data_IF_381710628475
#
_entry.id   IF_381710628475
#
_cell.length_a   1.000
_cell.length_b   1.000
_cell.length_c   1.000
_cell.angle_alpha   90.00
_cell.angle_beta   90.00
_cell.angle_gamma   90.00
#
_symmetry.space_group_name_H-M   'P 1'
#
loop_
_entity.id
_entity.type
_entity.pdbx_description
1 polymer ?
#
# COMPACT_ATOMS: atom_id res chain seq x y z
N UNK A 1 3.05 1.68 21.23
CA UNK A 1 2.42 2.39 22.12
C UNK A 1 3.41 3.72 22.42
N UNK A 2 2.52 4.70 21.28
CA UNK A 2 2.56 5.79 21.37
C UNK A 2 2.81 6.55 22.78
N UNK A 3 4.09 7.69 22.76
CA UNK A 3 3.77 8.27 24.02
C UNK A 3 3.27 9.43 23.68
N UNK A 4 3.07 10.26 25.04
CA UNK A 4 2.46 11.38 24.86
C UNK A 4 3.62 12.58 25.38
N UNK A 5 4.03 13.81 24.28
CA UNK A 5 5.49 14.52 24.64
C UNK A 5 5.03 15.48 25.63
N UNK A 6 5.90 16.38 26.30
CA UNK A 6 5.57 16.79 27.41
C UNK A 6 4.29 18.21 27.35
N UNK A 7 4.30 18.57 25.85
CA UNK A 7 2.97 19.07 25.30
C UNK A 7 1.55 18.49 25.47
N UNK A 8 1.67 17.22 25.63
CA UNK A 8 0.45 16.82 25.33
C UNK A 8 -0.02 15.99 24.00
N UNK A 9 0.92 16.08 22.84
CA UNK A 9 0.69 15.42 21.49
C UNK A 9 1.02 14.09 22.29
N UNK A 10 0.39 13.10 21.17
CA UNK A 10 0.21 12.13 21.27
C UNK A 10 1.99 11.49 19.75
N UNK A 11 2.71 10.83 19.97
CA UNK A 11 4.19 10.77 18.75
C UNK A 11 4.01 9.14 18.86
N UNK A 12 4.04 8.71 17.71
CA UNK A 12 4.87 7.63 17.35
C UNK A 12 6.13 7.16 18.17
N UNK A 13 6.39 5.67 18.84
CA UNK A 13 7.48 5.00 18.95
C UNK A 13 8.44 4.86 17.66
N UNK A 14 8.99 5.47 17.64
CA UNK A 14 10.01 5.16 17.14
C UNK A 14 11.16 4.10 17.25
N UNK A 15 11.20 3.09 18.65
CA UNK A 15 11.70 2.09 19.13
C UNK A 15 11.83 0.75 18.30
N UNK A 16 12.40 -0.35 18.17
CA UNK A 16 12.28 -1.59 17.85
C UNK A 16 10.93 -1.97 18.79
N UNK A 17 10.53 -1.62 19.99
CA UNK A 17 9.20 -2.04 20.28
C UNK A 17 7.89 -2.52 19.38
N UNK A 18 7.67 -1.53 18.65
CA UNK A 18 6.54 -1.60 18.27
C UNK A 18 6.83 -0.90 16.67
N UNK A 19 6.45 -2.05 15.63
CA UNK A 19 7.04 -2.01 14.54
C UNK A 19 6.40 -1.22 13.35
N UNK A 20 5.04 -1.34 13.41
CA UNK A 20 4.25 -0.79 12.69
C UNK A 20 4.49 0.91 12.80
N UNK A 21 4.86 1.32 14.27
CA UNK A 21 4.97 3.31 14.60
C UNK A 21 6.70 3.28 14.05
N UNK A 22 7.05 2.55 14.18
CA UNK A 22 8.75 2.59 13.62
C UNK A 22 8.48 2.88 12.36
N UNK A 23 7.72 1.57 11.73
CA UNK A 23 7.93 2.04 9.94
C UNK A 23 7.38 3.45 9.44
N UNK A 24 6.31 3.93 10.40
CA UNK A 24 5.49 4.97 10.16
C UNK A 24 6.73 6.02 10.53
N UNK A 25 7.37 6.64 11.47
CA UNK A 25 8.38 7.27 11.77
C UNK A 25 9.27 7.18 10.08
N UNK A 26 9.78 6.10 9.96
CA UNK A 26 10.87 5.57 9.02
C UNK A 26 10.34 6.12 7.85
N UNK A 27 9.13 5.91 7.20
CA UNK A 27 8.11 6.58 6.17
C UNK A 27 8.54 8.45 5.91
N UNK A 28 8.17 8.75 6.62
CA UNK A 28 8.77 10.05 7.04
C UNK A 28 9.66 10.37 6.70
N UNK A 29 10.83 10.10 6.85
CA UNK A 29 12.49 10.04 6.88
C UNK A 29 12.73 9.74 5.22
N UNK A 30 11.89 8.38 4.68
CA UNK A 30 12.06 7.85 3.50
C UNK A 30 11.60 8.98 2.24
N UNK A 31 10.43 9.57 2.56
CA UNK A 31 9.76 10.45 1.69
C UNK A 31 10.58 11.66 1.31
N UNK A 32 11.68 11.82 2.15
CA UNK A 32 12.44 13.25 2.20
C UNK A 32 13.74 13.11 1.81
N UNK A 33 14.17 11.81 2.17
CA UNK A 33 15.68 11.67 1.90
C UNK A 33 15.74 10.33 1.12
N UNK A 34 14.79 9.73 0.69
CA UNK A 34 14.97 8.25 -0.55
C UNK A 34 15.43 7.25 0.21
N UNK A 35 16.21 7.16 1.58
CA UNK A 35 16.44 5.96 2.17
C UNK A 35 15.24 5.32 2.54
N UNK A 36 15.53 4.56 2.02
CA UNK A 36 14.34 2.90 2.62
C UNK A 36 14.27 3.11 4.01
N UNK A 37 13.30 2.41 4.62
CA UNK A 37 13.33 2.03 6.10
C UNK A 37 14.05 0.97 6.61
N UNK A 38 14.95 0.71 7.49
CA UNK A 38 15.80 -0.75 7.32
C UNK A 38 14.10 -1.90 8.18
N UNK A 39 13.48 -1.34 8.74
CA UNK A 39 12.38 -2.54 9.12
C UNK A 39 11.37 -2.85 7.94
N UNK A 40 11.41 -2.22 6.74
CA UNK A 40 11.13 -2.73 5.45
C UNK A 40 11.69 -4.57 5.07
N UNK A 41 10.85 -5.26 5.28
CA UNK A 41 11.05 -6.37 4.07
C UNK A 41 11.59 -5.93 2.71
N UNK A 42 12.16 -7.23 2.10
CA UNK A 42 13.23 -6.71 0.87
C UNK A 42 12.43 -6.42 -0.20
N UNK A 43 11.19 -6.93 -0.28
CA UNK A 43 10.09 -6.52 -1.74
C UNK A 43 9.53 -5.09 -1.27
N UNK A 44 8.97 -4.73 0.12
CA UNK A 44 8.70 -3.48 0.34
C UNK A 44 9.76 -2.68 0.11
N UNK A 45 11.00 -2.95 0.27
CA UNK A 45 12.31 -1.78 0.26
C UNK A 45 12.50 -1.56 -1.10
N UNK A 46 12.40 -2.40 -1.81
CA UNK A 46 12.74 -2.28 -3.45
C UNK A 46 11.30 -1.53 -4.03
N UNK A 47 10.36 -2.15 -3.56
CA UNK A 47 9.06 -1.22 -4.10
C UNK A 47 9.37 0.37 -3.74
N UNK A 48 9.70 0.43 -2.27
CA UNK A 48 9.88 1.65 -2.35
C UNK A 48 10.94 2.30 -3.11
N UNK A 49 12.05 1.80 -3.32
CA UNK A 49 13.12 2.87 -4.03
C UNK A 49 12.75 2.87 -5.31
N UNK A 50 11.61 1.92 -6.61
CA UNK A 50 11.04 2.30 -7.32
C UNK A 50 10.59 3.35 -7.27
N UNK A 51 9.58 3.44 -6.05
CA UNK A 51 8.86 4.74 -6.24
C UNK A 51 9.35 5.93 -5.59
N UNK A 52 10.20 5.49 -4.88
CA UNK A 52 10.85 7.34 -5.22
C UNK A 52 11.81 7.57 -6.26
N UNK A 53 12.30 6.42 -7.45
CA UNK A 53 13.31 6.75 -8.16
C UNK A 53 12.40 7.45 -9.38
N UNK A 54 10.65 7.24 -9.53
CA UNK A 54 9.65 7.74 -10.22
C UNK A 54 9.15 9.09 -9.23
N UNK A 55 9.50 9.83 -8.60
CA UNK A 55 9.58 10.70 -8.08
C UNK A 55 10.53 11.94 -8.17
N UNK A 56 11.62 11.69 -8.55
CA UNK A 56 12.58 11.84 -9.02
C UNK A 56 12.75 12.22 -10.41
N UNK A 57 12.52 11.10 -11.05
CA UNK A 57 12.03 10.85 -12.35
C UNK A 57 11.24 12.33 -13.20
N UNK A 58 10.39 12.38 -12.31
CA UNK A 58 9.28 13.61 -12.32
C UNK A 58 9.50 15.11 -12.01
N UNK A 59 10.65 14.93 -11.08
CA UNK A 59 11.06 16.35 -10.74
C UNK A 59 10.79 16.61 -9.49
N UNK A 60 9.84 15.78 -8.65
CA UNK A 60 9.10 15.82 -7.52
C UNK A 60 9.82 15.67 -6.19
N UNK A 61 9.68 16.60 -4.98
CA UNK A 61 10.33 16.54 -4.16
C UNK A 61 9.14 16.24 -3.23
N UNK A 62 9.00 15.68 -2.02
CA UNK A 62 7.81 14.73 -1.56
C UNK A 62 8.47 14.96 -0.22
N UNK A 63 7.08 15.43 0.65
CA UNK A 63 7.16 15.40 2.08
C UNK A 63 5.67 14.72 2.73
N UNK A 64 6.50 13.74 3.89
CA UNK A 64 5.20 12.72 4.73
C UNK A 64 5.42 13.33 6.09
N UNK A 65 3.91 13.21 7.03
CA UNK A 65 4.33 13.78 8.34
C UNK A 65 2.84 12.40 8.33
N UNK A 66 3.13 11.32 9.27
CA UNK A 66 1.84 10.92 9.78
C UNK A 66 2.36 10.74 11.16
N UNK A 67 0.84 11.13 11.92
CA UNK A 67 0.55 11.55 13.39
C UNK A 67 -0.47 10.26 14.01
N UNK A 68 -0.42 10.19 15.46
CA UNK A 68 -1.12 9.25 16.21
C UNK A 68 -2.65 10.22 15.77
N UNK A 69 -3.74 9.15 15.17
CA UNK A 69 -5.04 9.90 15.65
C UNK A 69 -5.40 9.58 16.91
N UNK A 70 -6.42 10.47 17.26
CA UNK A 70 -6.82 10.35 18.95
C UNK A 70 -7.46 9.12 19.50
N UNK A 71 -8.32 8.30 18.43
CA UNK A 71 -8.82 7.22 18.75
C UNK A 71 -8.11 6.47 18.06
N UNK A 72 -7.62 5.38 18.96
CA UNK A 72 -6.95 3.85 18.39
C UNK A 72 -8.13 3.18 18.59
N UNK A 73 -7.91 2.09 17.32
CA UNK A 73 -8.74 0.92 16.84
C UNK A 73 -8.57 -0.22 18.31
N UNK A 74 -8.89 -0.80 19.12
CA UNK A 74 -8.63 -1.85 19.83
C UNK A 74 -8.09 -3.04 19.03
N UNK A 75 -7.05 -3.39 19.06
CA UNK A 75 -6.30 -4.58 18.63
C UNK A 75 -6.86 -5.87 19.11
N UNK A 76 -7.51 -6.92 18.63
CA UNK A 76 -7.88 -8.09 18.61
C UNK A 76 -6.85 -9.26 17.95
N UNK A 77 -6.43 -10.21 18.83
CA UNK A 77 -5.78 -11.42 18.04
C UNK A 77 -6.79 -12.20 17.90
N UNK A 78 -7.06 -12.49 16.16
CA UNK A 78 -7.93 -13.17 15.72
C UNK A 78 -7.16 -14.13 14.84
N UNK A 79 -7.83 -15.04 14.18
CA UNK A 79 -7.02 -15.64 13.16
C UNK A 79 -6.96 -14.79 11.53
N UNK A 80 -7.88 -14.11 11.61
CA UNK A 80 -7.52 -12.91 10.52
C UNK A 80 -6.28 -12.05 10.94
N UNK A 81 -5.98 -11.62 11.86
CA UNK A 81 -4.74 -10.98 11.85
C UNK A 81 -3.49 -11.40 12.83
N UNK A 82 -3.73 -12.95 12.95
CA UNK A 82 -2.28 -13.33 13.52
C UNK A 82 -2.56 -14.93 12.55
N UNK A 83 -1.03 -14.78 12.30
CA UNK A 83 -0.90 -16.39 11.16
C UNK A 83 0.80 -16.81 11.31
N UNK A 84 0.69 -18.09 11.27
CA UNK A 84 1.84 -19.01 11.33
C UNK A 84 2.54 -19.80 10.49
N UNK A 85 3.62 -19.76 10.09
CA UNK A 85 4.10 -20.97 9.07
C UNK A 85 5.02 -21.54 10.05
N UNK A 86 5.79 -22.30 9.27
CA UNK A 86 6.91 -23.63 9.90
C UNK A 86 7.71 -22.67 11.03
N UNK A 87 7.96 -21.26 10.65
CA UNK A 87 9.28 -20.69 11.13
C UNK A 87 9.22 -19.26 11.26
N UNK A 88 7.72 -18.69 10.72
CA UNK A 88 7.67 -17.19 11.03
C UNK A 88 6.56 -17.22 11.43
N UNK A 89 5.99 -15.86 12.37
CA UNK A 89 4.64 -15.33 12.33
C UNK A 89 4.53 -14.22 11.73
N UNK A 90 3.41 -14.01 11.49
CA UNK A 90 2.81 -12.77 10.46
C UNK A 90 1.72 -12.25 11.87
N UNK A 91 1.94 -11.13 12.26
CA UNK A 91 0.84 -10.33 12.94
C UNK A 91 0.19 -8.90 11.55
N UNK A 92 -1.19 -8.76 11.40
CA UNK A 92 -1.18 -7.68 10.56
C UNK A 92 -1.87 -7.16 12.26
N UNK A 93 -1.13 -5.47 11.94
CA UNK A 93 -1.33 -4.17 13.20
C UNK A 93 -2.15 -3.32 12.25
N UNK A 94 -3.35 -2.75 12.36
CA UNK A 94 -3.74 -1.57 12.65
C UNK A 94 -4.00 -0.38 12.89
N UNK A 95 -3.40 0.84 12.19
CA UNK A 95 -3.99 1.72 13.57
C UNK A 95 -4.16 3.11 12.89
N UNK A 96 -5.12 3.48 13.40
CA UNK A 96 -5.40 5.12 12.81
C UNK A 96 -4.59 6.31 13.43
N UNK A 97 -4.53 6.74 12.12
CA UNK A 97 -3.24 8.11 12.02
C UNK A 97 -3.53 9.13 11.24
N UNK A 98 -3.16 10.33 11.29
CA UNK A 98 -3.42 11.64 10.26
C UNK A 98 -2.15 11.53 9.43
N UNK A 99 -2.27 11.74 7.82
CA UNK A 99 -1.75 11.45 6.65
C UNK A 99 -1.51 12.95 6.17
N UNK A 100 0.01 13.43 6.15
CA UNK A 100 -0.34 15.01 5.64
C UNK A 100 1.17 14.79 4.71
N UNK A 101 0.66 14.64 3.08
CA UNK A 101 1.79 14.15 2.07
C UNK A 101 1.60 15.50 1.42
N UNK A 102 2.85 15.89 0.96
CA UNK A 102 3.11 17.35 0.28
C UNK A 102 3.92 16.76 -0.99
N UNK A 103 3.31 17.28 -2.36
CA UNK A 103 4.33 17.49 -3.64
C UNK A 103 4.65 18.65 -3.84
N UNK A 104 6.03 18.60 -4.24
CA UNK A 104 6.79 20.39 -4.75
C UNK A 104 7.33 19.72 -5.81
N UNK A 105 7.51 20.85 -7.12
CA UNK A 105 8.38 21.08 -7.75
C UNK A 105 9.03 22.38 -7.94
N UNK A 106 10.43 21.93 -7.72
CA UNK A 106 11.01 23.32 -6.76
C UNK A 106 11.09 23.49 -5.54
N UNK A 107 10.58 24.90 -5.51
CA UNK A 107 9.91 25.68 -4.16
C UNK A 107 8.61 25.41 -4.12
N UNK A 108 8.01 25.02 -5.34
CA UNK A 108 6.81 25.51 -5.04
C UNK A 108 6.12 24.17 -4.90
N UNK A 109 4.92 24.28 -3.96
CA UNK A 109 3.99 22.95 -3.53
C UNK A 109 3.27 23.06 -4.38
N UNK A 110 3.34 21.90 -4.86
CA UNK A 110 1.67 21.54 -6.51
C UNK A 110 0.66 20.87 -5.76
N UNK A 111 0.49 20.12 -5.01
CA UNK A 111 -0.08 19.24 -4.27
C UNK A 111 0.19 18.76 -2.42
N UNK A 112 -1.11 19.12 -2.13
CA UNK A 112 -1.40 18.63 -0.26
C UNK A 112 -2.29 17.87 0.13
N UNK A 113 -1.88 16.67 0.16
CA UNK A 113 -2.89 15.66 0.35
C UNK A 113 -3.32 15.16 2.14
N UNK A 114 -4.03 15.55 2.59
CA UNK A 114 -4.64 15.33 4.17
C UNK A 114 -5.70 14.76 4.06
N UNK A 115 -5.56 13.47 5.24
CA UNK A 115 -6.41 12.94 5.41
C UNK A 115 -6.25 11.87 6.49
N UNK A 116 -7.11 11.17 7.57
CA UNK A 116 -7.41 10.99 8.10
C UNK A 116 -7.27 8.89 7.47
N UNK A 117 -5.97 8.08 8.26
CA UNK A 117 -5.85 7.18 7.08
C UNK A 117 -6.01 5.56 8.81
N UNK A 118 -6.33 4.92 7.92
CA UNK A 118 -5.66 3.23 8.93
C UNK A 118 -4.22 3.07 7.86
N UNK A 119 -3.38 2.70 9.46
CA UNK A 119 -2.04 2.02 8.69
C UNK A 119 -2.80 0.76 8.91
N UNK A 120 -2.00 0.02 7.65
CA UNK A 120 -1.96 -1.44 7.98
C UNK A 120 -0.76 -2.48 7.50
N UNK A 121 -0.56 -2.93 8.50
CA UNK A 121 1.35 -3.15 8.70
C UNK A 121 0.83 -4.87 8.57
N UNK A 122 1.70 -5.26 7.91
CA UNK A 122 2.11 -6.98 8.17
C UNK A 122 3.54 -6.90 8.98
N UNK A 123 3.72 -7.71 10.00
CA UNK A 123 4.58 -7.83 10.96
C UNK A 123 5.26 -9.04 10.99
N UNK A 124 6.36 -9.28 10.12
CA UNK A 124 6.43 -10.60 10.32
C UNK A 124 7.96 -10.81 10.90
N UNK A 125 7.99 -11.85 11.82
CA UNK A 125 9.12 -12.38 13.16
C UNK A 125 9.26 -13.84 13.01
N UNK A 126 9.64 -14.12 13.79
CA UNK A 126 10.33 -15.66 13.71
C UNK A 126 9.40 -16.40 14.80
N UNK A 127 8.95 -17.81 14.85
CA UNK A 127 7.94 -18.83 15.40
C UNK A 127 9.06 -19.38 16.63
N UNK A 128 10.10 -19.46 16.26
CA UNK A 128 11.41 -20.52 17.13
C UNK A 128 12.67 -19.73 17.48
N UNK A 129 12.97 -20.26 18.18
CA UNK A 129 14.52 -20.19 18.50
C UNK A 129 15.18 -19.58 17.23
N UNK A 130 16.16 -18.71 17.27
CA UNK A 130 16.21 -17.93 16.41
C UNK A 130 17.26 -19.49 15.77
N UNK A 131 17.76 -20.86 16.09
CA UNK A 131 18.55 -21.68 15.25
C UNK A 131 17.70 -22.19 14.54
N UNK A 132 16.38 -21.96 14.48
CA UNK A 132 15.45 -22.14 13.37
C UNK A 132 15.33 -21.92 11.91
N UNK A 133 15.69 -20.37 12.22
CA UNK A 133 15.71 -19.64 10.90
C UNK A 133 17.42 -19.67 10.20
N UNK A 134 18.55 -19.47 11.39
CA UNK A 134 19.65 -19.75 10.47
C UNK A 134 20.39 -19.84 9.85
N UNK A 135 19.96 -21.10 9.14
CA UNK A 135 20.08 -21.79 7.95
C UNK A 135 19.39 -21.42 6.75
N UNK A 136 18.45 -20.38 7.06
CA UNK A 136 17.72 -19.32 5.81
C UNK A 136 18.33 -18.54 4.78
N UNK A 137 17.77 -18.24 3.89
CA UNK A 137 18.84 -17.37 3.24
C UNK A 137 17.83 -16.27 2.92
N UNK A 138 19.28 -14.96 3.18
CA UNK A 138 18.15 -13.35 3.78
C UNK A 138 19.25 -12.41 2.70
N UNK A 139 18.90 -11.55 2.32
CA UNK A 139 19.37 -10.51 1.07
C UNK A 139 19.86 -9.35 2.56
N UNK A 140 21.35 -9.40 2.76
CA UNK A 140 22.28 -8.39 3.04
C UNK A 140 21.48 -7.35 2.85
N UNK A 141 21.41 -6.53 4.39
CA UNK A 141 20.99 -5.08 4.05
C UNK A 141 21.66 -3.79 3.93
N UNK A 142 22.75 -4.34 4.02
CA UNK A 142 24.28 -3.37 3.70
C UNK A 142 24.47 -3.61 1.85
N UNK A 143 24.59 -4.78 1.46
CA UNK A 143 25.29 -4.61 0.54
C UNK A 143 24.38 -5.54 -1.10
N UNK A 144 23.35 -5.85 -0.62
CA UNK A 144 22.13 -6.92 -1.23
C UNK A 144 22.62 -7.93 -1.62
N UNK A 145 23.78 -8.43 -0.97
CA UNK A 145 24.37 -9.88 -1.15
C UNK A 145 23.65 -11.48 -0.19
N UNK A 146 23.00 -12.28 -1.09
CA UNK A 146 22.36 -13.24 -0.35
C UNK A 146 23.29 -14.13 0.48
N UNK A 147 22.87 -14.17 1.43
CA UNK A 147 23.64 -14.99 2.50
C UNK A 147 22.37 -15.93 3.68
N UNK A 148 23.62 -16.81 4.16
CA UNK A 148 22.47 -17.45 5.42
C UNK A 148 22.61 -16.54 6.86
N UNK A 149 21.07 -16.43 7.09
CA UNK A 149 21.11 -15.74 8.35
C UNK A 149 22.36 -16.09 9.68
N UNK A 150 22.93 -16.75 9.73
CA UNK A 150 23.82 -17.44 10.62
C UNK A 150 25.17 -16.41 9.85
N UNK A 151 25.37 -16.70 8.51
CA UNK A 151 26.47 -15.92 8.29
C UNK A 151 26.14 -14.38 8.50
N UNK A 152 24.85 -13.95 8.42
CA UNK A 152 25.16 -12.64 8.75
C UNK A 152 25.09 -12.10 10.01
N UNK A 153 24.95 -12.94 10.77
CA UNK A 153 25.44 -12.89 12.18
C UNK A 153 26.67 -13.07 12.69
N UNK A 154 27.62 -13.51 11.90
CA UNK A 154 29.47 -13.56 11.98
C UNK A 154 29.57 -12.73 11.79
N UNK A 155 29.29 -12.23 9.90
CA UNK A 155 29.56 -11.39 9.04
C UNK A 155 29.34 -11.43 7.80
N UNK A 156 28.70 -10.76 7.21
CA UNK A 156 28.27 -11.24 5.74
C UNK A 156 29.67 -11.52 4.41
N UNK A 157 29.37 -12.56 4.02
CA UNK A 157 30.72 -13.06 3.55
C UNK A 157 31.10 -11.96 2.17
N UNK A 158 30.33 -11.00 2.05
CA UNK A 158 30.57 -10.02 1.14
C UNK A 158 31.32 -8.83 1.28
N UNK A 159 30.11 -8.08 2.56
CA UNK A 159 30.95 -6.96 3.16
C UNK A 159 31.55 -6.88 4.46
N UNK A 160 31.50 -8.00 4.75
CA UNK A 160 31.82 -8.16 6.16
C UNK A 160 30.99 -7.47 7.35
N UNK A 161 29.60 -6.98 7.02
CA UNK A 161 28.69 -6.74 8.20
C UNK A 161 27.94 -7.18 8.63
N UNK A 162 27.98 -7.03 10.08
CA UNK A 162 27.32 -7.92 10.87
C UNK A 162 26.39 -7.79 11.37
N UNK A 163 25.17 -8.82 11.42
CA UNK A 163 23.80 -8.42 11.60
C UNK A 163 23.66 -9.00 13.34
N UNK A 164 22.79 -8.43 13.95
CA UNK A 164 21.88 -9.11 15.46
C UNK A 164 20.87 -9.53 14.52
N UNK A 165 20.76 -10.74 14.98
CA UNK A 165 18.83 -11.50 14.95
C UNK A 165 18.06 -10.15 15.31
N UNK A 166 17.79 -8.74 15.66
CA UNK A 166 16.85 -7.91 16.16
C UNK A 166 16.93 -6.92 14.95
N UNK A 167 18.02 -6.71 14.18
CA UNK A 167 18.40 -6.40 13.07
C UNK A 167 17.70 -6.61 11.87
N UNK A 168 17.61 -7.97 11.38
CA UNK A 168 16.84 -8.87 10.25
C UNK A 168 15.24 -9.59 10.78
N UNK A 169 15.06 -9.31 11.96
CA UNK A 169 13.80 -8.99 12.43
C UNK A 169 13.48 -8.54 13.72
N UNK A 170 11.82 -8.08 13.92
CA UNK A 170 10.72 -8.14 12.99
C UNK A 170 11.04 -7.64 11.76
N UNK A 171 10.33 -7.55 10.53
CA UNK A 171 10.03 -7.10 9.81
C UNK A 171 8.53 -6.65 9.24
N UNK A 172 8.44 -5.72 8.63
CA UNK A 172 7.52 -4.65 7.82
C UNK A 172 7.34 -5.06 6.86
N UNK A 173 6.38 -6.27 6.30
CA UNK A 173 6.60 -7.00 4.80
C UNK A 173 5.39 -6.50 4.10
N UNK A 174 4.16 -6.16 4.52
CA UNK A 174 3.89 -4.94 3.78
C UNK A 174 3.13 -4.03 4.31
N UNK A 175 3.08 -2.79 4.07
CA UNK A 175 2.56 -1.38 4.60
C UNK A 175 2.08 -0.10 3.35
N UNK A 176 0.12 -0.15 3.87
CA UNK A 176 -0.57 0.67 3.51
C UNK A 176 -1.46 1.09 3.78
N UNK A 177 -1.86 2.47 3.16
CA UNK A 177 -3.03 3.20 3.86
C UNK A 177 -4.62 3.16 3.14
N UNK A 178 -5.38 2.78 4.23
CA UNK A 178 -6.23 3.43 3.90
C UNK A 178 -7.12 4.68 4.10
N UNK A 179 -7.61 4.94 2.92
CA UNK A 179 -7.68 6.65 3.26
C UNK A 179 -9.08 6.69 3.68
N UNK A 180 -9.29 7.68 5.22
CA UNK A 180 -10.92 8.23 5.29
C UNK A 180 -11.28 9.48 3.79
N UNK A 181 -12.68 9.19 3.51
CA UNK A 181 -13.04 10.19 2.47
C UNK A 181 -12.92 11.74 2.94
N UNK A 182 -12.68 11.67 4.24
CA UNK A 182 -12.09 12.82 4.74
C UNK A 182 -12.03 14.29 3.59
N UNK A 183 -11.32 14.14 2.60
CA UNK A 183 -10.89 15.16 1.32
C UNK A 183 -11.88 15.15 0.45
N UNK A 184 -12.54 14.52 0.52
CA UNK A 184 -14.11 14.87 -0.71
C UNK A 184 -15.06 15.31 0.18
N UNK A 185 -15.38 14.63 1.34
CA UNK A 185 -16.19 15.25 2.34
C UNK A 185 -15.63 16.95 2.95
N UNK A 186 -14.48 17.43 3.01
CA UNK A 186 -13.97 18.83 2.91
C UNK A 186 -14.60 19.99 1.53
N UNK A 187 -14.37 18.71 0.28
CA UNK A 187 -14.89 19.49 -0.63
C UNK A 187 -16.42 19.44 -1.18
N UNK A 188 -17.48 18.59 -0.66
CA UNK A 188 -18.72 18.89 -0.19
C UNK A 188 -19.42 19.60 0.48
N UNK A 189 -18.56 19.98 1.72
CA UNK A 189 -18.83 21.08 2.36
C UNK A 189 -18.34 22.51 1.72
N UNK A 190 -17.08 22.58 0.75
CA UNK A 190 -16.82 23.67 0.33
C UNK A 190 -18.27 24.17 -1.05
N UNK A 191 -18.39 23.04 -1.63
CA UNK A 191 -19.77 22.79 -2.54
C UNK A 191 -21.12 23.78 -1.88
N UNK A 192 -21.51 23.10 -0.06
CA UNK A 192 -22.38 23.50 0.20
C UNK A 192 -21.93 24.89 0.65
N UNK A 193 -21.16 25.18 1.27
CA UNK A 193 -21.20 26.94 1.61
C UNK A 193 -21.22 27.87 0.14
N UNK A 194 -20.56 27.46 -1.04
CA UNK A 194 -20.65 27.93 -2.17
C UNK A 194 -22.33 28.05 -2.78
N UNK A 195 -23.09 27.07 -2.20
CA UNK A 195 -24.06 26.65 -2.81
C UNK A 195 -25.10 27.92 -1.62
N UNK A 196 -24.60 27.93 -0.20
CA UNK A 196 -25.65 28.99 0.48
C UNK A 196 -25.12 30.58 0.41
N UNK A 197 -24.29 30.55 -0.19
CA UNK A 197 -23.75 32.19 -0.50
C UNK A 197 -24.39 32.72 -1.92
N UNK A 198 -25.02 31.50 -2.84
CA UNK A 198 -25.77 31.78 -4.19
C UNK A 198 -27.04 31.86 -3.59
N UNK A 199 -27.39 31.19 -3.05
CA UNK A 199 -28.61 31.31 -2.47
C UNK A 199 -28.88 32.51 -1.83
N UNK A 200 -28.48 33.28 -0.83
CA UNK A 200 -28.17 34.09 -0.37
C UNK A 200 -27.73 35.82 -0.94
N UNK A 201 -27.39 35.44 -2.19
CA UNK A 201 -27.19 36.11 -2.90
C UNK A 201 -28.77 36.42 -4.17
N UNK A 202 -29.23 35.20 -4.25
CA UNK A 202 -30.37 35.43 -4.90
C UNK A 202 -31.48 35.94 -4.50
N UNK A 203 -31.68 35.64 -3.10
CA UNK A 203 -32.92 35.90 -1.80
C UNK A 203 -32.80 37.74 -2.06
N UNK A 204 -30.82 38.18 -2.02
CA UNK A 204 -31.13 39.67 -1.75
C UNK A 204 -31.02 40.54 -3.01
N UNK A 205 -31.22 39.64 -3.95
CA UNK A 205 -31.49 40.35 -5.49
C UNK A 205 -32.80 40.29 -6.19
N UNK A 206 -33.55 39.68 -5.18
CA UNK A 206 -35.32 39.23 -5.11
C UNK A 206 -35.57 40.52 -3.96
N UNK A 207 -34.81 40.43 -3.55
CA UNK A 207 -35.51 41.52 -2.14
C UNK A 207 -35.34 42.96 -2.64
N UNK A 208 -34.19 42.94 -3.59
CA UNK A 208 -33.91 44.81 -4.72
C UNK A 208 -34.78 44.86 -5.19
N UNK A 209 -35.34 43.78 -6.11
CA UNK A 209 -35.78 43.70 -7.62
C UNK A 209 -37.55 44.17 -6.89
N UNK A 210 -38.18 44.02 -5.75
CA UNK A 210 -39.28 44.06 -5.12
C UNK A 210 -38.89 45.12 -3.87
N UNK A 211 -39.39 46.60 -4.46
CA UNK A 211 -39.39 47.78 -3.05
C UNK A 211 -40.07 47.36 -1.95
N UNK A 212 -40.87 46.81 -1.76
CA UNK A 212 -41.79 46.32 -0.82
C UNK A 212 -41.09 45.15 0.15
N UNK A 213 -40.41 44.46 -0.29
CA UNK A 213 -39.45 43.22 0.20
C UNK A 213 -38.22 44.08 0.72
N UNK A 214 -37.64 45.17 0.45
CA UNK A 214 -36.18 45.68 0.74
C UNK A 214 -36.32 46.04 2.06
N UNK A 215 -36.50 45.34 2.87
CA UNK A 215 -36.15 45.85 4.48
C UNK A 215 -35.38 44.55 5.32
N UNK A 216 -34.78 45.24 6.42
CA UNK A 216 -34.03 44.61 7.41
C UNK A 216 -34.37 43.10 7.08
N UNK A 217 -35.33 42.55 7.78
CA UNK A 217 -35.89 41.64 8.45
C UNK A 217 -35.89 40.42 6.77
N UNK A 218 -35.87 40.81 5.96
CA UNK A 218 -35.76 40.27 4.81
C UNK A 218 -34.37 39.94 4.56
N UNK A 219 -33.66 40.42 4.77
CA UNK A 219 -32.19 40.51 4.41
C UNK A 219 -31.92 39.59 5.71
N UNK A 220 -32.09 39.85 7.00
CA UNK A 220 -31.99 38.66 7.95
C UNK A 220 -32.48 37.52 7.31
N UNK A 221 -33.40 37.33 6.46
CA UNK A 221 -34.18 36.37 6.87
C UNK A 221 -33.33 35.66 4.98
N UNK A 222 -32.88 36.15 4.60
CA UNK A 222 -31.51 35.85 3.51
C UNK A 222 -30.45 35.33 3.95
N UNK A 223 -30.09 35.94 4.84
CA UNK A 223 -28.70 35.47 5.59
C UNK A 223 -29.50 33.77 6.67
N UNK A 224 -30.04 34.09 6.73
CA UNK A 224 -30.69 32.55 7.62
C UNK A 224 -31.07 32.01 6.58
N UNK A 225 -31.59 31.65 5.59
CA UNK A 225 -32.31 31.17 4.10
C UNK A 225 -30.49 30.77 3.63
N UNK A 226 -29.82 31.31 3.43
CA UNK A 226 -28.43 31.14 2.76
C UNK A 226 -27.67 30.08 3.45
N UNK A 227 -27.64 30.49 4.71
CA UNK A 227 -26.74 29.78 6.57
C UNK A 227 -27.64 28.02 5.80
N UNK A 228 -29.29 27.93 6.16
CA UNK A 228 -29.80 26.54 6.22
C UNK A 228 -30.11 26.12 5.33
N UNK A 229 -29.86 26.96 3.71
CA UNK A 229 -29.89 25.93 2.43
C UNK A 229 -28.28 25.33 2.12
N UNK A 230 -27.33 26.04 2.46
CA UNK A 230 -25.82 25.71 2.48
C UNK A 230 -25.51 24.53 3.24
N UNK A 231 -25.90 24.73 4.47
CA UNK A 231 -26.07 23.95 5.43
C UNK A 231 -27.08 22.12 5.00
N UNK A 232 -27.86 22.13 4.63
CA UNK A 232 -28.88 21.19 3.94
C UNK A 232 -28.22 20.74 2.68
N UNK A 233 -27.55 21.52 1.85
CA UNK A 233 -27.15 20.81 0.79
C UNK A 233 -25.77 20.19 1.05
N UNK A 234 -24.94 20.61 1.66
CA UNK A 234 -24.30 19.82 2.47
C UNK A 234 -24.20 18.74 2.93
N UNK A 235 -25.43 18.42 3.90
CA UNK A 235 -25.84 17.31 4.59
C UNK A 235 -26.54 16.35 4.12
N UNK A 236 -27.49 16.67 2.90
CA UNK A 236 -27.82 15.45 1.64
C UNK A 236 -26.63 15.12 1.06
N UNK A 237 -26.11 15.70 0.57
CA UNK A 237 -24.54 15.41 0.01
C UNK A 237 -23.63 14.64 0.59
N UNK A 238 -23.78 15.12 1.62
CA UNK A 238 -22.85 14.16 2.77
C UNK A 238 -23.64 12.56 3.12
N UNK A 239 -24.59 12.91 3.29
CA UNK A 239 -25.95 11.60 3.23
C UNK A 239 -25.94 10.79 2.32
N UNK A 240 -25.99 11.20 0.88
CA UNK A 240 -26.01 10.34 -0.32
C UNK A 240 -24.69 9.76 -0.24
N UNK A 241 -23.56 10.77 -0.41
CA UNK A 241 -22.06 10.26 -0.66
C UNK A 241 -21.72 9.25 0.70
N UNK A 242 -21.87 9.06 1.67
CA UNK A 242 -21.80 8.32 2.59
C UNK A 242 -23.17 6.70 2.51
N UNK A 243 -23.90 6.74 1.92
CA UNK A 243 -24.62 5.73 1.47
C UNK A 243 -24.11 5.09 0.28
N UNK A 244 -23.69 5.78 -0.68
CA UNK A 244 -23.02 5.46 -2.24
C UNK A 244 -22.09 4.69 -1.89
N UNK A 245 -20.79 5.58 -0.58
CA UNK A 245 -19.34 4.79 -0.37
C UNK A 245 -19.65 3.53 0.53
N UNK A 246 -21.28 3.43 1.37
CA UNK A 246 -21.52 2.15 2.38
C UNK A 246 -21.51 1.09 1.24
N UNK A 247 -22.36 1.73 0.20
CA UNK A 247 -23.13 0.40 -0.94
C UNK A 247 -21.66 -0.02 -1.92
N UNK A 248 -20.82 0.67 -2.20
CA UNK A 248 -19.28 0.10 -2.63
C UNK A 248 -18.52 -0.66 -1.88
N UNK A 249 -18.57 -0.27 0.15
CA UNK A 249 -17.79 -0.61 0.11
C UNK A 249 -18.21 -2.08 0.72
N UNK A 250 -19.43 -2.34 0.90
CA UNK A 250 -19.97 -3.41 1.47
C UNK A 250 -20.38 -4.60 0.41
N UNK A 251 -20.52 -4.06 -1.16
CA UNK A 251 -19.95 -4.88 -2.01
C UNK A 251 -18.71 -5.21 -2.29
N UNK A 252 -17.74 -4.49 -2.03
CA UNK A 252 -16.18 -4.51 -2.12
C UNK A 252 -16.11 -5.84 -1.08
N UNK A 253 -15.96 -5.50 0.36
CA UNK A 253 -15.58 -6.13 1.29
C UNK A 253 -15.97 -7.83 1.41
N UNK A 254 -17.63 -7.78 0.99
CA UNK A 254 -18.27 -9.06 0.90
C UNK A 254 -17.67 -9.63 -0.37
N UNK A 255 -17.66 -9.21 -1.65
CA UNK A 255 -16.90 -9.54 -2.67
C UNK A 255 -15.52 -10.19 -2.52
N UNK A 256 -15.05 -9.40 -1.75
CA UNK A 256 -13.48 -9.38 -1.37
C UNK A 256 -13.59 -11.32 -0.64
N UNK A 257 -14.04 -11.17 0.84
CA UNK A 257 -14.08 -12.16 1.72
C UNK A 257 -14.95 -13.52 1.05
N UNK A 258 -15.89 -13.26 -0.19
CA UNK A 258 -16.09 -14.38 -1.07
C UNK A 258 -15.06 -14.78 -1.72
N UNK A 259 -13.80 -14.01 -2.44
CA UNK A 259 -13.18 -14.17 -3.24
C UNK A 259 -11.73 -14.85 -2.54
N UNK A 260 -11.48 -14.43 -1.32
CA UNK A 260 -10.46 -14.86 -0.38
C UNK A 260 -10.77 -16.34 0.18
N UNK A 261 -12.27 -16.69 0.50
CA UNK A 261 -12.26 -17.96 1.12
C UNK A 261 -12.69 -18.90 -0.17
N UNK A 262 -12.83 -18.38 -1.71
CA UNK A 262 -13.01 -19.50 -2.78
C UNK A 262 -11.53 -19.90 -2.83
N UNK A 263 -10.31 -19.24 -3.16
CA UNK A 263 -9.25 -19.17 -3.69
C UNK A 263 -8.05 -19.69 -2.24
N UNK A 264 -8.38 -19.50 -1.26
CA UNK A 264 -7.72 -20.28 -0.15
C UNK A 264 -8.56 -21.85 -0.16
N UNK A 265 -9.54 -21.96 -0.20
CA UNK A 265 -10.60 -23.35 -0.14
C UNK A 265 -9.66 -24.48 -1.32
N UNK A 266 -9.51 -23.22 -2.74
CA UNK A 266 -9.16 -23.97 -4.11
C UNK A 266 -7.79 -24.26 -3.95
N UNK A 267 -6.93 -23.65 -3.84
CA UNK A 267 -5.29 -23.58 -3.60
C UNK A 267 -4.75 -24.09 -2.44
N UNK A 268 -5.41 -24.12 -0.93
CA UNK A 268 -5.09 -25.40 -0.22
C UNK A 268 -5.28 -26.67 -0.83
N UNK A 269 -6.40 -26.95 -1.26
CA UNK A 269 -6.42 -28.49 -1.97
C UNK A 269 -5.23 -28.75 -3.13
N UNK A 270 -4.76 -27.76 -3.34
CA UNK A 270 -3.40 -28.28 -4.39
C UNK A 270 -1.86 -28.17 -3.85
N UNK A 271 -1.92 -27.29 -3.03
CA UNK A 271 -1.18 -26.82 -2.18
C UNK A 271 -1.06 -26.37 -0.75
N UNK A 272 -0.86 -27.54 0.31
CA UNK A 272 -1.51 -27.35 1.76
C UNK A 272 -1.42 -26.28 2.66
N UNK A 273 0.37 -25.53 2.33
CA UNK A 273 0.94 -24.78 2.86
C UNK A 273 0.63 -23.12 2.10
N UNK A 274 -0.36 -23.17 1.35
CA UNK A 274 -1.02 -22.01 0.66
C UNK A 274 -1.32 -21.16 2.06
N UNK A 275 -1.43 -19.92 2.00
CA UNK A 275 -1.93 -18.73 2.65
C UNK A 275 -2.32 -17.49 1.77
N UNK A 276 -3.74 -17.21 1.52
CA UNK A 276 -4.43 -16.22 0.86
C UNK A 276 -3.59 -15.10 1.41
N UNK A 277 -3.04 -15.12 3.22
CA UNK A 277 -2.59 -13.37 3.14
C UNK A 277 -1.21 -13.05 2.70
N UNK A 278 -0.14 -14.26 2.66
CA UNK A 278 0.68 -14.24 2.59
C UNK A 278 1.33 -13.67 0.53
N UNK A 279 0.09 -14.42 0.17
CA UNK A 279 -0.08 -14.23 -1.39
C UNK A 279 -0.65 -12.64 -1.60
N UNK A 280 -1.79 -12.72 -1.11
CA UNK A 280 -2.30 -11.24 -1.05
C UNK A 280 -1.02 -10.43 -0.65
N UNK A 281 -0.07 -10.16 0.40
CA UNK A 281 0.87 -9.23 0.17
C UNK A 281 2.17 -9.30 -0.37
N UNK A 282 2.12 -10.78 -1.39
CA UNK A 282 3.27 -10.44 -2.29
C UNK A 282 2.63 -9.69 -3.50
N UNK A 283 1.55 -10.09 -3.99
CA UNK A 283 0.90 -9.93 -5.47
C UNK A 283 0.65 -8.59 -5.13
N UNK A 284 0.57 -7.65 -3.64
CA UNK A 284 0.57 -5.88 -3.66
C UNK A 284 2.11 -5.72 -3.74
N UNK A 285 3.18 -6.20 -3.50
CA UNK A 285 4.60 -5.81 -4.20
C UNK A 285 4.42 -6.19 -5.05
N UNK A 286 4.39 -6.98 -5.73
CA UNK A 286 4.85 -7.90 -7.00
C UNK A 286 4.19 -6.62 -8.07
N UNK A 287 2.85 -6.08 -7.98
CA UNK A 287 2.18 -5.32 -8.57
C UNK A 287 2.71 -3.66 -8.39
N UNK A 288 3.28 -3.35 -7.59
CA UNK A 288 4.22 -2.11 -7.42
C UNK A 288 5.19 -2.01 -7.72
N UNK A 289 6.31 -3.65 -7.91
CA UNK A 289 7.56 -3.17 -8.69
C UNK A 289 7.07 -3.35 -10.25
N UNK A 290 6.18 -3.89 -10.56
CA UNK A 290 5.59 -4.00 -11.88
C UNK A 290 5.50 -2.64 -12.47
N UNK A 291 4.52 -1.78 -12.08
CA UNK A 291 4.18 -0.69 -12.25
C UNK A 291 5.10 0.54 -12.18
N UNK A 292 5.99 0.72 -11.43
CA UNK A 292 6.72 1.35 -10.97
C UNK A 292 8.05 1.27 -11.56
N UNK A 293 8.56 -0.07 -12.13
CA UNK A 293 9.33 -0.05 -13.20
C UNK A 293 9.85 0.73 -14.25
N UNK A 294 10.83 1.09 -14.80
CA UNK A 294 11.37 0.99 -16.14
C UNK A 294 11.69 0.10 -17.11
N UNK A 295 12.09 -0.84 -16.29
CA UNK A 295 12.23 -2.10 -17.16
C UNK A 295 11.67 -3.33 -16.45
N UNK A 296 10.41 -3.70 -16.91
CA UNK A 296 10.07 -5.05 -16.81
C UNK A 296 10.09 -6.05 -17.41
N UNK A 297 11.01 -6.40 -18.38
CA UNK A 297 11.58 -7.01 -19.01
C UNK A 297 12.79 -8.08 -17.81
N UNK A 298 13.45 -7.15 -17.37
CA UNK A 298 14.13 -7.80 -15.98
C UNK A 298 13.73 -8.27 -14.66
N UNK A 299 12.12 -7.94 -14.47
CA UNK A 299 11.70 -8.20 -13.83
C UNK A 299 11.26 -9.85 -13.65
N UNK A 300 11.71 -10.30 -12.47
CA UNK A 300 11.19 -11.89 -12.58
C UNK A 300 9.83 -12.01 -12.10
N UNK A 301 9.35 -11.16 -11.00
CA UNK A 301 7.64 -10.94 -10.68
C UNK A 301 6.94 -10.78 -12.28
N UNK A 302 7.22 -10.45 -13.19
CA UNK A 302 6.30 -9.75 -14.08
C UNK A 302 7.23 -10.78 -16.04
N UNK A 303 5.97 -11.24 -15.78
CA UNK A 303 6.35 -11.98 -17.90
C UNK A 303 5.13 -11.49 -18.96
N UNK A 304 4.36 -10.63 -18.47
CA UNK A 304 3.56 -9.94 -19.17
C UNK A 304 4.48 -9.29 -20.63
N UNK A 305 3.98 -9.03 -21.65
CA UNK A 305 4.98 -8.37 -23.09
C UNK A 305 4.46 -6.57 -22.66
N UNK A 306 3.63 -6.19 -21.89
CA UNK A 306 3.36 -4.93 -22.15
C UNK A 306 2.68 -4.34 -20.44
N UNK A 307 2.94 -3.39 -20.28
CA UNK A 307 2.46 -2.53 -19.29
C UNK A 307 1.60 -1.44 -19.63
N UNK A 308 0.26 -1.09 -19.71
CA UNK A 308 -0.60 -0.08 -20.26
C UNK A 308 0.14 1.33 -19.80
N UNK A 309 0.16 1.92 -21.09
CA UNK A 309 0.57 3.64 -21.11
C UNK A 309 0.47 4.38 -19.43
N UNK A 310 -1.06 4.04 -19.57
CA UNK A 310 -1.97 5.01 -19.04
C UNK A 310 -1.03 5.07 -17.23
N UNK A 311 -0.56 3.97 -17.19
CA UNK A 311 0.12 4.03 -16.15
C UNK A 311 1.55 4.74 -15.71
N UNK A 312 2.10 4.80 -16.41
CA UNK A 312 3.35 5.72 -17.11
C UNK A 312 3.70 6.50 -16.00
N UNK A 313 2.89 7.26 -15.63
CA UNK A 313 2.22 8.96 -14.97
C UNK A 313 2.30 8.55 -13.55
N UNK A 314 2.16 7.10 -12.99
CA UNK A 314 1.89 6.60 -11.64
C UNK A 314 2.99 6.71 -10.75
N UNK A 315 3.19 7.49 -9.70
CA UNK A 315 3.81 8.16 -8.56
C UNK A 315 3.25 7.57 -7.19
N UNK A 316 2.56 6.98 -6.98
CA UNK A 316 1.79 6.87 -5.65
C UNK A 316 0.68 5.00 -5.98
N UNK A 317 0.46 5.15 -4.82
CA UNK A 317 -0.61 3.35 -5.50
C UNK A 317 -0.59 3.04 -3.84
N UNK A 318 -2.15 2.96 -3.48
CA UNK A 318 -2.62 2.35 -2.03
C UNK A 318 -3.50 1.69 -2.32
N UNK A 319 -3.43 0.16 -1.31
CA UNK A 319 -4.38 -0.66 -1.48
C UNK A 319 -5.55 -0.77 -0.81
N UNK A 320 -6.69 -0.45 -1.36
CA UNK A 320 -7.67 -0.63 -0.77
C UNK A 320 -8.24 -1.86 0.31
N UNK A 321 -7.25 -2.93 0.21
CA UNK A 321 -7.46 -4.29 1.83
C UNK A 321 -8.26 -5.34 0.72
N UNK A 322 -8.79 -5.13 -0.96
CA UNK A 322 -9.23 -6.29 -1.64
C UNK A 322 -8.99 -6.43 -2.72
N UNK A 323 -9.19 -7.59 -3.35
CA UNK A 323 -9.23 -8.06 -4.20
C UNK A 323 -10.31 -9.05 -4.39
N UNK A 324 -10.81 -8.72 -5.84
CA UNK A 324 -11.66 -9.48 -6.61
C UNK A 324 -11.20 -11.00 -7.30
N UNK A 325 -11.60 -11.92 -7.45
CA UNK A 325 -11.25 -13.22 -7.94
C UNK A 325 -12.40 -13.23 -9.32
N UNK A 326 -12.29 -13.01 -10.42
CA UNK A 326 -13.11 -13.07 -11.67
C UNK A 326 -13.11 -14.96 -12.18
N UNK A 327 -12.30 -15.24 -12.15
CA UNK A 327 -12.06 -16.64 -12.72
C UNK A 327 -10.65 -16.99 -11.70
N UNK A 328 -10.60 -18.47 -12.12
CA UNK A 328 -9.48 -19.47 -11.69
C UNK A 328 -9.75 -20.74 -13.11
N UNK A 329 -8.33 -20.99 -13.49
CA UNK A 329 -7.93 -21.49 -14.87
C UNK A 329 -6.95 -22.48 -14.13
N UNK A 330 -7.17 -24.03 -14.45
CA UNK A 330 -6.13 -24.67 -14.19
C UNK A 330 -5.87 -25.14 -15.35
N UNK A 331 -4.59 -25.72 -16.16
CA UNK A 331 -3.82 -26.05 -17.22
C UNK A 331 -2.59 -27.02 -16.93
N UNK A 332 -2.87 -28.56 -16.78
CA UNK A 332 -1.76 -29.38 -16.33
C UNK A 332 -1.27 -28.44 -14.69
N UNK A 333 -0.28 -28.43 -14.27
CA UNK A 333 0.59 -27.97 -13.49
C UNK A 333 0.27 -26.63 -13.24
N UNK A 334 -0.20 -25.47 -13.99
CA UNK A 334 -0.12 -24.07 -13.58
C UNK A 334 -1.66 -23.82 -13.69
N UNK A 335 -1.50 -23.23 -12.81
CA UNK A 335 -3.16 -22.32 -11.96
C UNK A 335 -3.04 -20.90 -12.46
N UNK A 336 -3.60 -19.69 -13.23
CA UNK A 336 -3.84 -19.31 -13.99
C UNK A 336 -5.01 -18.33 -12.52
N UNK A 337 -4.56 -17.02 -12.00
CA UNK A 337 -6.06 -16.30 -11.39
C UNK A 337 -6.40 -15.12 -12.07
N UNK A 338 -7.46 -15.02 -12.29
CA UNK A 338 -7.96 -13.65 -13.25
C UNK A 338 -8.26 -12.86 -12.22
N UNK A 339 -7.85 -11.90 -11.82
CA UNK A 339 -8.01 -11.00 -10.68
C UNK A 339 -8.52 -9.55 -10.83
N UNK A 340 -9.17 -8.83 -10.23
CA UNK A 340 -9.12 -7.22 -9.82
C UNK A 340 -9.03 -7.06 -8.74
N UNK A 341 -7.28 -6.13 -8.63
CA UNK A 341 -7.37 -5.21 -7.35
C UNK A 341 -7.65 -4.01 -7.56
N UNK A 342 -8.03 -3.57 -6.13
CA UNK A 342 -8.49 -2.17 -5.73
C UNK A 342 -7.67 -1.38 -5.05
N UNK A 343 -7.06 0.07 -6.00
CA UNK A 343 -6.26 1.01 -5.32
C UNK A 343 -6.51 2.31 -5.56
N UNK A 344 -5.83 2.93 -4.75
CA UNK A 344 -6.14 4.43 -5.02
C UNK A 344 -4.46 4.97 -5.72
N UNK A 345 -4.52 5.06 -6.79
CA UNK A 345 -3.40 5.75 -6.92
C UNK A 345 -3.20 7.32 -7.41
N UNK A 346 -1.99 8.04 -7.64
CA UNK A 346 -1.33 9.25 -7.44
C UNK A 346 -0.77 9.05 -8.80
N UNK A 347 -1.30 9.99 -9.80
CA UNK A 347 -0.84 10.01 -11.10
C UNK A 347 0.14 12.01 -11.01
N UNK A 348 1.10 11.78 -11.61
CA UNK A 348 1.91 13.25 -11.97
C UNK A 348 1.64 13.63 -13.33
N UNK A 349 0.76 14.23 -13.56
CA UNK A 349 0.50 14.41 -15.22
C UNK A 349 0.58 16.29 -15.53
N UNK A 350 1.52 16.53 -16.34
CA UNK A 350 2.05 18.13 -16.79
C UNK A 350 2.07 18.56 -14.96
N UNK A 351 2.93 18.28 -14.42
CA UNK A 351 2.42 19.03 -13.08
C UNK A 351 1.48 18.80 -12.26
N UNK A 352 0.26 18.52 -12.70
CA UNK A 352 -0.76 18.37 -11.65
C UNK A 352 -1.05 16.88 -11.12
N UNK A 353 -1.02 16.75 -9.60
CA UNK A 353 -1.36 15.79 -9.37
C UNK A 353 -2.80 15.57 -9.19
N UNK A 354 -3.31 13.63 -9.87
CA UNK A 354 -4.32 13.69 -10.22
C UNK A 354 -4.48 12.48 -9.03
N UNK A 355 -5.51 11.95 -8.41
CA UNK A 355 -5.72 11.06 -7.71
C UNK A 355 -7.19 10.19 -8.52
N UNK A 356 -6.96 8.60 -8.57
CA UNK A 356 -7.90 8.18 -8.85
C UNK A 356 -8.28 6.83 -7.91
N UNK A 357 -9.19 6.77 -7.55
CA UNK A 357 -10.05 4.69 -7.40
C UNK A 357 -10.06 4.61 -8.92
N UNK A 358 -9.16 2.88 -8.77
CA UNK A 358 -9.39 2.04 -9.64
C UNK A 358 -9.40 0.45 -9.38
N UNK A 359 -9.57 0.15 -10.67
CA UNK A 359 -9.41 -1.44 -10.22
C UNK A 359 -8.68 -2.02 -11.65
N UNK A 360 -7.38 -2.83 -10.67
CA UNK A 360 -6.66 -3.09 -11.72
C UNK A 360 -7.05 -4.71 -12.07
N UNK A 361 -7.07 -4.64 -13.35
CA UNK A 361 -7.23 -6.26 -13.99
C UNK A 361 -6.28 -6.96 -14.08
N UNK A 362 -5.98 -8.07 -13.33
CA UNK A 362 -4.51 -8.77 -13.27
C UNK A 362 -4.90 -9.97 -13.15
N UNK A 363 -3.70 -10.81 -14.37
CA UNK A 363 -3.64 -12.61 -14.44
C UNK A 363 -1.94 -12.90 -13.83
N UNK A 364 -2.51 -13.88 -12.73
CA UNK A 364 -1.55 -14.32 -12.10
C UNK A 364 -1.42 -15.71 -12.47
N UNK A 365 -0.20 -16.61 -12.53
CA UNK A 365 0.03 -17.48 -12.00
C UNK A 365 1.49 -18.25 -11.62
N UNK A 366 0.83 -19.70 -11.39
CA UNK A 366 2.08 -20.27 -10.55
C UNK A 366 1.98 -21.63 -11.16
N UNK A 367 3.22 -22.58 -10.90
CA UNK A 367 3.42 -24.11 -11.25
C UNK A 367 3.35 -24.30 -9.65
N UNK A 368 2.17 -25.46 -9.58
CA UNK A 368 1.49 -26.03 -8.53
C UNK A 368 2.36 -27.48 -8.34
N UNK A 369 3.74 -27.93 -9.01
CA UNK A 369 4.15 -28.46 -8.67
C UNK A 369 5.38 -28.76 -7.39
N UNK A 370 5.56 -27.44 -7.23
CA UNK A 370 6.14 -26.93 -5.68
C UNK A 370 5.61 -26.61 -5.04
N UNK A 371 5.62 -26.79 -3.90
CA UNK A 371 4.86 -26.49 -2.94
C UNK A 371 5.41 -25.28 -2.43
N UNK A 372 4.40 -23.88 -2.00
CA UNK A 372 4.64 -22.52 -1.68
C UNK A 372 5.85 -22.89 -0.53
N UNK A 373 6.99 -22.21 -0.59
CA UNK A 373 7.93 -22.48 0.46
C UNK A 373 7.55 -20.83 1.32
N UNK A 374 7.08 -21.45 2.40
CA UNK A 374 6.59 -20.03 3.65
C UNK A 374 8.05 -19.47 4.05
N UNK A 375 8.05 -18.30 4.10
CA UNK A 375 8.82 -17.41 3.80
C UNK A 375 9.03 -15.88 3.28
N UNK A 376 8.15 -15.27 3.40
CA UNK A 376 8.00 -14.13 3.19
C UNK A 376 9.41 -13.28 2.54
N UNK A 377 9.69 -12.81 1.12
CA UNK A 377 10.73 -12.38 1.41
C UNK A 377 12.45 -12.74 1.33
N UNK A 378 11.94 -14.44 1.73
CA UNK A 378 13.66 -15.38 2.12
C UNK A 378 13.46 -16.41 1.27
N UNK A 379 13.87 -15.91 -0.13
CA UNK A 379 13.92 -16.28 -1.42
C UNK A 379 14.83 -17.48 -1.81
N UNK A 380 15.46 -18.34 -1.79
CA UNK A 380 16.52 -19.33 -2.49
C UNK A 380 16.46 -18.92 -3.87
N UNK A 381 17.14 -17.69 -3.84
CA UNK A 381 18.08 -17.31 -5.64
C UNK A 381 19.08 -17.71 -5.75
N UNK A 382 19.50 -18.68 -5.75
CA UNK A 382 21.00 -19.52 -6.11
C UNK A 382 20.89 -19.45 -7.86
N UNK A 383 21.80 -18.78 -8.43
CA UNK A 383 21.32 -19.36 -9.86
C UNK A 383 21.65 -21.47 -10.33
N UNK A 384 20.60 -21.37 -11.30
CA UNK A 384 20.77 -23.43 -11.25
C UNK A 384 21.30 -23.66 -12.14
N UNK A 385 21.70 -22.47 -12.79
CA UNK A 385 22.61 -22.97 -13.56
C UNK A 385 24.41 -22.49 -13.31
N UNK A 386 24.98 -21.69 -12.45
CA UNK A 386 26.13 -21.36 -12.42
C UNK A 386 26.51 -21.14 -10.52
N UNK A 387 25.44 -21.45 -10.15
CA UNK A 387 25.34 -21.26 -8.60
C UNK A 387 25.83 -19.94 -8.28
N UNK A 388 25.39 -18.90 -8.68
CA UNK A 388 25.74 -17.74 -8.58
C UNK A 388 24.30 -16.77 -7.16
N UNK A 389 24.87 -16.11 -6.74
CA UNK A 389 23.67 -15.85 -5.14
C UNK A 389 23.29 -14.11 -6.02
N UNK A 390 21.93 -14.08 -6.33
CA UNK A 390 21.27 -13.24 -6.76
C UNK A 390 19.97 -12.89 -6.29
N UNK A 391 19.28 -11.46 -6.22
CA UNK A 391 17.84 -11.03 -5.58
C UNK A 391 17.06 -11.30 -7.52
N UNK A 392 16.87 -12.92 -7.53
CA UNK A 392 16.26 -12.94 -8.18
C UNK A 392 14.26 -13.18 -8.35
N UNK A 393 13.92 -12.10 -7.22
CA UNK A 393 12.75 -11.92 -7.04
C UNK A 393 12.80 -10.44 -7.93
N UNK A 394 14.00 -9.53 -7.79
CA UNK A 394 13.99 -8.22 -8.33
C UNK A 394 14.57 -8.29 -10.19
N UNK A 395 15.66 -9.08 -10.35
CA UNK A 395 16.04 -9.55 -11.62
C UNK A 395 15.51 -10.84 -12.42
N UNK A 396 15.82 -10.65 -13.73
CA UNK A 396 15.08 -11.87 -14.26
C UNK A 396 16.42 -12.67 -14.67
N UNK A 397 17.60 -11.61 -15.33
CA UNK A 397 18.69 -12.30 -15.98
C UNK A 397 19.63 -12.44 -14.55
N UNK A 398 20.43 -13.79 -14.64
CA UNK A 398 21.44 -13.47 -13.93
C UNK A 398 22.55 -12.45 -14.14
N UNK A 399 22.78 -11.77 -13.13
CA UNK A 399 24.27 -11.15 -13.51
C UNK A 399 25.51 -11.63 -13.69
N UNK A 400 25.57 -12.94 -13.46
CA UNK A 400 26.68 -13.48 -13.70
C UNK A 400 26.91 -14.54 -14.89
N UNK A 401 25.60 -15.54 -15.39
CA UNK A 401 25.88 -16.22 -16.04
C UNK A 401 24.66 -16.15 -17.50
N UNK A 402 24.03 -14.96 -16.89
CA UNK A 402 23.20 -14.44 -17.96
C UNK A 402 21.73 -15.50 -18.78
N UNK A 403 21.88 -16.56 -17.54
CA UNK A 403 20.66 -17.18 -17.41
C UNK A 403 19.32 -16.81 -16.95
N UNK A 404 18.30 -16.96 -17.64
CA UNK A 404 16.49 -16.75 -17.56
C UNK A 404 16.32 -17.27 -16.16
N UNK A 405 15.93 -16.89 -15.09
CA UNK A 405 15.34 -17.53 -13.94
C UNK A 405 13.79 -17.53 -14.47
N UNK A 406 12.95 -18.29 -14.26
CA UNK A 406 11.35 -18.63 -14.20
C UNK A 406 11.39 -18.37 -13.14
N UNK A 407 10.62 -17.71 -12.37
CA UNK A 407 9.66 -17.14 -11.14
C UNK A 407 8.33 -18.32 -11.19
N UNK A 408 7.85 -18.81 -11.68
CA UNK A 408 6.73 -19.51 -12.13
C UNK A 408 6.55 -20.57 -11.02
N UNK A 409 7.82 -21.70 -11.35
CA UNK A 409 8.30 -22.58 -10.56
C UNK A 409 8.41 -22.50 -8.98
N UNK A 410 8.90 -21.50 -8.61
CA UNK A 410 9.20 -21.02 -7.16
C UNK A 410 7.86 -19.93 -6.56
N UNK A 411 6.85 -19.49 -6.95
CA UNK A 411 5.80 -18.74 -6.49
C UNK A 411 5.19 -17.88 -7.62
N UNK A 412 4.12 -17.20 -6.81
CA UNK A 412 3.18 -16.52 -8.37
C UNK A 412 4.01 -15.66 -8.90
N UNK A 413 3.56 -15.44 -10.28
CA UNK A 413 4.04 -14.05 -11.64
C UNK A 413 3.30 -13.75 -12.19
N UNK A 414 2.86 -12.13 -12.27
CA UNK A 414 2.29 -11.70 -13.05
C UNK A 414 2.55 -11.96 -14.46
N UNK A 415 1.63 -12.32 -15.36
CA UNK A 415 1.34 -12.39 -16.49
C UNK A 415 0.99 -11.80 -17.10
N UNK A 416 -0.15 -10.76 -16.97
CA UNK A 416 -1.16 -9.51 -17.48
C UNK A 416 -1.29 -8.19 -16.58
N UNK A 417 -1.41 -7.34 -17.05
CA UNK A 417 -1.67 -6.17 -16.54
C UNK A 417 -3.13 -5.56 -17.39
N UNK A 418 -4.32 -5.05 -16.88
CA UNK A 418 -5.05 -4.71 -18.26
C UNK A 418 -5.95 -5.47 -18.47
N UNK A 419 -6.95 -5.44 -19.93
CA UNK A 419 -7.84 -5.83 -20.53
C UNK A 419 -7.07 -6.82 -21.48
#
# INVERSE_FOLDING_TARGET
MSYKAMDGTRQWDGSKKVPEERMAVKMQSFARTGITPDIAGADLSYALKLQYARWKAKGLRTTMEITPAEYTMPQSRSKNTFWSDEKYTHERRMHMANLSQKYYKGDKCIDTQESQIAINAIVTDTTVETSAVESDYYCCPSCGAISRIKELMTGCPYCQTKFQISDLFPKVTNFYFYDDDSSQVKKIKNIGIAAGILIFILAVIYSIMNVEHFNVMNIVGAVAGGAFGGYAVFAFSTIGYGICKGMQGVGEVVGSRKSERKIEKELKSLDSTFSYKLFEGQLISFLKMTLFSDDTRNLACFEGTYVPEKYKDLIDMNYHGTVALKSMETTGNIVKLNMKVFLRNTYCINNKIKIKDEEIPIQVAKNISTPTKAGFSIRRSQCKNCGGSFDATHQRICPYCQTVYDMKDEDWVIINIGE
#
